data_IF_189393348421
#
_entry.id   IF_189393348421
#
_cell.length_a   1.000
_cell.length_b   1.000
_cell.length_c   1.000
_cell.angle_alpha   90.00
_cell.angle_beta   90.00
_cell.angle_gamma   90.00
#
_symmetry.space_group_name_H-M   'P 1'
#
loop_
_entity.id
_entity.type
_entity.pdbx_description
1 polymer ?
#
# COMPACT_ATOMS: atom_id res chain seq x y z
N UNK A 1 -33.25 -6.56 -0.42
CA UNK A 1 -31.86 -6.54 0.47
C UNK A 1 -31.20 -6.10 -0.93
N UNK A 2 -30.78 -5.08 -1.06
CA UNK A 2 -29.50 -4.93 -1.68
C UNK A 2 -28.42 -5.09 -1.88
N UNK A 3 -28.17 -6.18 -2.34
CA UNK A 3 -26.47 -6.46 -2.12
C UNK A 3 -25.72 -5.26 -2.95
N UNK A 4 -24.64 -4.31 -2.16
CA UNK A 4 -23.89 -2.92 -2.31
C UNK A 4 -23.42 -3.73 -3.55
N UNK A 5 -23.33 -2.79 -4.78
CA UNK A 5 -22.62 -2.82 -6.24
C UNK A 5 -20.76 -2.49 -5.66
N UNK A 6 -20.27 -4.21 -5.73
CA UNK A 6 -18.79 -3.94 -5.38
C UNK A 6 -18.67 -3.42 -6.95
N UNK A 7 -18.69 -1.95 -7.17
CA UNK A 7 -17.45 -1.49 -8.19
C UNK A 7 -16.14 -2.14 -8.80
N UNK A 8 -16.36 -2.60 -10.00
CA UNK A 8 -15.18 -3.61 -10.58
C UNK A 8 -13.84 -2.35 -10.90
N UNK A 9 -13.60 -1.74 -9.96
CA UNK A 9 -12.22 -1.20 -9.99
C UNK A 9 -10.74 -1.91 -9.56
N UNK A 10 -9.65 -1.91 -10.42
CA UNK A 10 -8.54 -2.29 -9.79
C UNK A 10 -8.05 -1.98 -8.87
N UNK A 11 -7.33 -3.23 -7.50
CA UNK A 11 -7.51 -3.43 -6.80
C UNK A 11 -6.01 -1.91 -6.09
N UNK A 12 -4.99 -1.61 -6.97
CA UNK A 12 -4.39 -0.51 -7.15
C UNK A 12 -5.25 0.80 -7.07
N UNK A 13 -6.06 0.71 -8.60
CA UNK A 13 -6.83 2.01 -8.22
C UNK A 13 -7.06 2.92 -7.55
N UNK A 14 -7.95 1.69 -6.37
CA UNK A 14 -8.96 2.41 -4.94
C UNK A 14 -7.75 2.73 -3.95
N UNK A 15 -6.45 1.84 -3.83
CA UNK A 15 -5.71 2.43 -3.04
C UNK A 15 -4.74 3.58 -3.24
N UNK A 16 -4.77 3.93 -4.71
CA UNK A 16 -4.62 5.29 -5.17
C UNK A 16 -5.53 6.05 -4.64
N UNK A 17 -6.71 5.51 -4.66
CA UNK A 17 -7.95 7.23 -4.55
C UNK A 17 -8.20 7.36 -3.72
N UNK A 18 -7.61 6.28 -2.17
CA UNK A 18 -7.52 6.50 -0.71
C UNK A 18 -6.22 7.23 0.02
N UNK A 19 -4.96 6.80 -0.74
CA UNK A 19 -3.64 7.16 0.07
C UNK A 19 -2.60 7.67 -1.26
N UNK A 20 -3.10 8.30 -2.21
CA UNK A 20 -2.68 9.24 -3.23
C UNK A 20 -2.51 10.90 -3.00
N UNK A 21 -3.26 11.03 -2.34
CA UNK A 21 -3.08 12.42 -1.94
C UNK A 21 -2.16 12.24 -0.42
N UNK A 22 -1.65 11.25 -0.15
CA UNK A 22 -0.70 11.16 1.05
C UNK A 22 0.36 12.53 0.53
N UNK A 23 0.74 13.19 1.74
CA UNK A 23 2.13 13.92 1.21
C UNK A 23 3.02 12.68 1.84
N UNK A 24 4.53 12.80 1.18
CA UNK A 24 5.38 12.11 1.32
C UNK A 24 6.16 12.74 2.85
N UNK A 25 6.21 12.45 3.72
CA UNK A 25 7.51 13.12 4.51
C UNK A 25 8.41 12.39 4.72
N UNK A 26 8.82 11.44 3.33
CA UNK A 26 10.03 11.16 3.77
C UNK A 26 11.69 12.27 2.76
N UNK A 27 12.43 11.90 3.66
CA UNK A 27 13.56 12.93 3.47
C UNK A 27 14.13 12.85 1.91
N UNK A 28 13.74 13.70 0.70
CA UNK A 28 14.08 13.76 -0.79
C UNK A 28 15.07 13.19 -0.91
N UNK A 29 16.54 12.98 0.04
CA UNK A 29 17.54 12.58 -0.37
C UNK A 29 17.14 10.92 -0.18
N UNK A 30 16.23 10.55 0.45
CA UNK A 30 16.57 8.36 0.24
C UNK A 30 14.99 8.09 0.04
N UNK A 31 14.59 8.14 -1.25
CA UNK A 31 13.08 7.84 -2.16
C UNK A 31 13.63 7.38 -3.14
N UNK A 32 14.18 5.72 -3.44
CA UNK A 32 14.09 4.37 -4.32
C UNK A 32 12.38 4.46 -4.72
N UNK A 33 11.77 4.63 -3.99
CA UNK A 33 10.05 3.63 -3.95
C UNK A 33 8.96 4.88 -4.29
N UNK A 34 8.23 4.82 -4.72
CA UNK A 34 6.60 5.77 -4.52
C UNK A 34 6.66 5.37 -3.46
N UNK A 35 5.66 6.23 -2.37
CA UNK A 35 4.76 6.32 -1.13
C UNK A 35 4.13 5.26 -1.34
N UNK A 36 3.12 4.86 -2.28
CA UNK A 36 1.83 3.81 -2.73
C UNK A 36 2.47 2.81 -2.83
N UNK A 37 3.66 2.59 -3.54
CA UNK A 37 4.48 1.01 -3.55
C UNK A 37 4.69 0.50 -2.52
N UNK A 38 5.24 1.30 -1.44
CA UNK A 38 5.41 1.02 -0.12
C UNK A 38 4.38 0.45 0.82
N UNK A 39 3.06 1.45 0.78
CA UNK A 39 2.17 1.26 1.65
C UNK A 39 1.21 -0.31 0.71
N UNK A 40 1.45 -0.35 -0.61
CA UNK A 40 0.60 -1.65 -1.24
C UNK A 40 1.28 -3.31 -0.51
N UNK A 41 2.96 -3.01 -0.83
CA UNK A 41 3.89 -3.94 0.01
C UNK A 41 4.12 -4.59 1.38
N UNK A 42 3.19 -3.10 2.27
CA UNK A 42 3.54 -3.09 3.81
C UNK A 42 1.85 -4.13 3.95
N UNK A 43 0.80 -3.75 3.16
CA UNK A 43 -0.60 -4.23 3.18
C UNK A 43 -0.21 -5.45 2.91
N UNK A 44 0.04 -5.98 1.77
CA UNK A 44 0.02 -7.36 1.60
C UNK A 44 1.38 -8.41 2.87
N UNK A 45 2.30 -7.68 3.29
CA UNK A 45 2.96 -8.35 4.23
C UNK A 45 2.01 -8.49 5.75
N UNK A 46 1.14 -7.47 5.96
CA UNK A 46 0.13 -7.68 6.82
C UNK A 46 -0.18 -8.73 6.72
N UNK A 47 -1.31 -8.69 5.71
CA UNK A 47 -1.90 -9.79 5.34
C UNK A 47 -1.24 -11.46 5.25
N UNK A 48 -0.06 -10.90 5.05
CA UNK A 48 0.60 -12.79 4.77
C UNK A 48 0.84 -12.46 6.37
N UNK A 49 0.61 -12.22 8.04
CA UNK A 49 1.36 -12.37 8.89
C UNK A 49 2.58 -11.73 8.90
N UNK A 50 3.49 -10.82 8.13
CA UNK A 50 4.26 -10.31 8.26
C UNK A 50 4.32 -9.30 9.51
N UNK A 51 4.59 -9.61 11.02
CA UNK A 51 4.38 -8.45 11.94
C UNK A 51 5.27 -8.15 12.10
N UNK A 52 6.59 -8.26 11.75
CA UNK A 52 7.76 -7.83 12.38
C UNK A 52 8.29 -7.08 10.85
N UNK A 53 9.40 -5.94 11.22
CA UNK A 53 9.59 -5.12 10.32
C UNK A 53 11.01 -5.81 9.27
N UNK A 54 11.37 -6.64 10.11
CA UNK A 54 12.65 -8.04 9.32
C UNK A 54 11.56 -8.91 8.67
N UNK A 55 10.45 -9.25 8.33
CA UNK A 55 10.02 -9.59 7.46
C UNK A 55 9.80 -8.65 6.03
N UNK A 56 9.91 -7.86 6.26
CA UNK A 56 9.50 -6.75 5.29
C UNK A 56 10.69 -6.37 4.15
N UNK A 57 11.85 -6.34 5.16
CA UNK A 57 13.47 -6.28 4.39
C UNK A 57 13.94 -7.25 3.75
N UNK A 58 13.32 -8.46 3.90
CA UNK A 58 13.99 -9.97 3.11
C UNK A 58 13.37 -9.91 2.06
N UNK A 59 12.41 -9.29 1.70
CA UNK A 59 11.51 -9.08 0.30
C UNK A 59 12.00 -7.86 -0.24
N UNK A 60 12.63 -7.19 -0.53
CA UNK A 60 13.22 -6.06 -1.18
C UNK A 60 14.33 -5.91 -1.67
#
# INVERSE_FOLDING_TARGET
>A
MSISSQTTTSPTAEIESHFGALQDPRTLHSIEHQLIDIVIITICAMICGADNWEAIGVVA
#
